data_IF_355756895654
#
_entry.id   IF_355756895654
#
_cell.length_a   1.000
_cell.length_b   1.000
_cell.length_c   1.000
_cell.angle_alpha   90.00
_cell.angle_beta   90.00
_cell.angle_gamma   90.00
#
_symmetry.space_group_name_H-M   'P 1'
#
loop_
_entity.id
_entity.type
_entity.pdbx_description
1 polymer ?
#
# COMPACT_ATOMS: atom_id res chain seq x y z
N UNK A 1 -23.26 -40.45 -16.69
CA UNK A 1 -23.02 -39.40 -15.89
C UNK A 1 -24.04 -39.17 -14.84
N UNK A 2 -23.88 -39.44 -13.43
CA UNK A 2 -25.34 -39.62 -12.32
C UNK A 2 -25.73 -38.14 -12.62
N UNK A 3 -26.85 -37.96 -12.46
CA UNK A 3 -27.75 -36.95 -11.68
C UNK A 3 -27.30 -35.96 -10.98
N UNK A 4 -27.38 -37.08 -9.73
CA UNK A 4 -26.72 -36.19 -8.69
C UNK A 4 -25.23 -35.84 -8.27
N UNK A 5 -24.39 -35.99 -9.48
CA UNK A 5 -22.71 -35.38 -10.03
C UNK A 5 -22.91 -34.27 -10.94
N UNK A 6 -23.92 -34.45 -11.55
CA UNK A 6 -24.10 -33.20 -12.12
C UNK A 6 -25.10 -31.84 -11.41
N UNK A 7 -26.20 -32.59 -10.81
CA UNK A 7 -26.86 -31.57 -9.77
C UNK A 7 -25.38 -30.91 -8.73
N UNK A 8 -24.32 -31.67 -8.36
CA UNK A 8 -23.59 -30.76 -7.75
C UNK A 8 -22.56 -30.06 -8.41
N UNK A 9 -22.02 -30.72 -9.75
CA UNK A 9 -21.50 -29.35 -9.93
C UNK A 9 -21.64 -28.26 -10.65
N UNK A 10 -23.22 -28.11 -10.86
CA UNK A 10 -23.79 -27.05 -11.29
C UNK A 10 -23.94 -25.80 -10.13
N UNK A 11 -24.30 -26.32 -8.74
CA UNK A 11 -24.28 -25.98 -7.67
C UNK A 11 -23.34 -24.98 -7.57
N UNK A 12 -21.97 -26.06 -7.26
CA UNK A 12 -20.79 -25.04 -7.52
C UNK A 12 -20.37 -24.24 -8.36
N UNK A 13 -20.61 -24.37 -9.51
CA UNK A 13 -20.48 -23.36 -10.78
C UNK A 13 -21.34 -21.79 -10.22
N UNK A 14 -22.58 -22.03 -9.75
CA UNK A 14 -23.46 -21.49 -9.03
C UNK A 14 -22.44 -20.48 -7.87
N UNK A 15 -22.13 -21.33 -7.42
CA UNK A 15 -21.19 -20.47 -5.84
C UNK A 15 -20.51 -19.78 -6.22
N UNK A 16 -19.55 -20.43 -7.66
CA UNK A 16 -18.23 -19.96 -7.82
C UNK A 16 -18.51 -17.88 -8.76
N UNK A 17 -20.08 -18.39 -9.77
CA UNK A 17 -20.60 -17.34 -10.10
C UNK A 17 -20.58 -16.08 -9.08
N UNK A 18 -21.78 -16.84 -8.08
CA UNK A 18 -22.21 -15.43 -7.44
C UNK A 18 -20.49 -14.84 -5.98
N UNK A 19 -20.48 -15.66 -5.95
CA UNK A 19 -18.44 -14.87 -5.64
C UNK A 19 -17.76 -14.01 -5.70
N UNK A 20 -17.75 -14.48 -7.68
CA UNK A 20 -16.87 -14.11 -8.58
C UNK A 20 -17.85 -12.27 -8.73
N UNK A 21 -18.98 -12.44 -8.86
CA UNK A 21 -19.84 -11.27 -8.79
C UNK A 21 -19.66 -10.21 -7.75
N UNK A 22 -19.74 -11.15 -6.26
CA UNK A 22 -19.68 -10.20 -5.17
C UNK A 22 -17.85 -9.67 -5.04
N UNK A 23 -16.74 -10.42 -5.19
CA UNK A 23 -16.05 -10.06 -5.75
C UNK A 23 -15.59 -9.02 -6.94
N UNK A 24 -16.29 -8.89 -7.74
CA UNK A 24 -16.38 -7.90 -8.86
C UNK A 24 -16.86 -6.45 -8.48
N UNK A 25 -18.20 -6.82 -7.89
CA UNK A 25 -18.60 -5.60 -7.35
C UNK A 25 -17.85 -4.82 -6.41
N UNK A 26 -17.58 -5.61 -5.22
CA UNK A 26 -16.51 -4.98 -4.06
C UNK A 26 -15.45 -4.66 -5.10
N UNK A 27 -14.99 -4.99 -5.79
CA UNK A 27 -13.52 -4.14 -6.26
C UNK A 27 -14.11 -3.23 -7.34
N UNK A 28 -15.30 -3.29 -8.07
CA UNK A 28 -15.30 -2.31 -9.01
C UNK A 28 -14.63 -0.78 -9.11
N UNK A 29 -14.94 -0.06 -7.71
CA UNK A 29 -14.60 1.15 -7.26
C UNK A 29 -13.00 1.11 -7.53
N UNK A 30 -12.02 0.01 -7.63
CA UNK A 30 -10.72 -0.04 -7.62
C UNK A 30 -10.58 0.03 -9.28
N UNK A 31 -10.79 0.62 -10.07
CA UNK A 31 -10.91 0.54 -11.14
C UNK A 31 -10.70 2.34 -11.65
N UNK A 32 -11.42 3.46 -10.92
CA UNK A 32 -11.10 4.78 -11.09
C UNK A 32 -9.93 4.96 -9.70
N UNK A 33 -9.73 4.03 -8.70
CA UNK A 33 -8.63 4.31 -8.20
C UNK A 33 -7.08 4.09 -8.72
N UNK A 34 -7.22 2.82 -9.73
CA UNK A 34 -6.21 2.47 -10.72
C UNK A 34 -5.97 4.02 -11.29
N UNK A 35 -6.68 4.68 -11.97
CA UNK A 35 -6.36 5.98 -12.88
C UNK A 35 -5.44 6.81 -12.42
N UNK A 36 -6.28 6.98 -11.04
CA UNK A 36 -5.69 8.30 -9.81
C UNK A 36 -4.48 7.59 -9.63
N UNK A 37 -4.23 6.38 -9.30
CA UNK A 37 -2.84 5.89 -8.60
C UNK A 37 -1.57 6.41 -10.29
N UNK A 38 -1.87 5.96 -11.27
CA UNK A 38 -0.93 6.10 -12.37
C UNK A 38 -1.20 7.63 -12.93
N UNK A 39 -1.86 8.37 -12.71
CA UNK A 39 -1.77 9.93 -12.89
C UNK A 39 -0.94 10.39 -11.73
N UNK A 40 -1.05 9.77 -10.57
CA UNK A 40 -0.15 10.55 -9.23
C UNK A 40 0.98 9.57 -9.62
N UNK A 41 1.55 8.49 -10.01
CA UNK A 41 2.86 7.96 -10.36
C UNK A 41 3.31 8.45 -11.37
N UNK A 42 2.86 9.11 -12.16
CA UNK A 42 3.48 10.09 -13.45
C UNK A 42 2.12 10.81 -13.83
N UNK A 43 2.07 11.99 -13.52
CA UNK A 43 1.59 13.29 -13.94
C UNK A 43 1.80 13.58 -15.62
N UNK A 44 2.96 13.32 -15.59
CA UNK A 44 3.44 13.45 -17.22
C UNK A 44 3.20 12.67 -18.32
N UNK A 45 2.50 11.42 -17.93
CA UNK A 45 2.18 10.37 -19.28
C UNK A 45 0.64 10.32 -19.29
N UNK A 46 0.46 10.66 -18.58
CA UNK A 46 -1.07 10.56 -18.68
C UNK A 46 -1.85 11.56 -19.99
N UNK A 47 -2.55 10.54 -20.37
CA UNK A 47 -3.16 11.11 -22.00
C UNK A 47 -5.04 11.17 -21.57
N UNK A 48 -5.30 11.11 -19.71
CA UNK A 48 -6.32 11.06 -19.16
C UNK A 48 -7.15 13.16 -20.03
N UNK A 49 -8.26 12.75 -19.52
CA UNK A 49 -8.82 13.99 -19.55
C UNK A 49 -9.16 15.00 -18.02
N UNK A 50 -8.30 15.97 -18.14
CA UNK A 50 -8.41 16.76 -16.85
C UNK A 50 -9.27 16.77 -15.81
N UNK A 51 -10.24 17.03 -16.25
CA UNK A 51 -11.70 17.25 -15.81
C UNK A 51 -12.34 15.77 -14.99
N UNK A 52 -11.65 15.15 -15.38
CA UNK A 52 -11.98 13.28 -15.13
C UNK A 52 -11.29 13.06 -14.21
N UNK A 53 -9.64 13.41 -14.26
CA UNK A 53 -9.00 13.01 -12.84
C UNK A 53 -9.15 13.69 -12.37
N UNK A 54 -9.46 15.42 -12.13
CA UNK A 54 -9.25 16.45 -11.02
C UNK A 54 -11.06 15.77 -10.16
N UNK A 55 -12.29 15.74 -10.99
CA UNK A 55 -12.84 15.03 -10.09
C UNK A 55 -13.36 13.78 -9.93
N UNK A 56 -12.22 12.49 -10.26
CA UNK A 56 -12.12 11.22 -9.42
C UNK A 56 -11.08 11.60 -8.40
N UNK A 57 -10.17 12.20 -8.53
CA UNK A 57 -9.33 12.78 -7.35
C UNK A 57 -9.84 13.23 -6.12
N UNK A 58 -10.50 14.22 -6.48
CA UNK A 58 -11.53 14.87 -5.18
C UNK A 58 -12.73 14.07 -4.57
N UNK A 59 -13.25 13.71 -5.50
CA UNK A 59 -14.07 12.21 -4.75
C UNK A 59 -13.76 11.30 -3.72
N UNK A 60 -12.51 10.92 -4.11
CA UNK A 60 -11.63 9.87 -2.88
C UNK A 60 -11.01 10.97 -2.05
N UNK A 61 -10.50 11.88 -2.10
CA UNK A 61 -10.25 12.90 -1.00
C UNK A 61 -11.60 13.95 -0.78
N UNK A 62 -12.60 13.84 -0.21
CA UNK A 62 -13.49 14.97 0.38
C UNK A 62 -12.55 16.42 1.00
N UNK A 63 -11.87 16.27 0.91
CA UNK A 63 -10.62 17.75 1.74
C UNK A 63 -10.06 18.77 0.52
N UNK A 64 -10.64 18.01 -0.43
CA UNK A 64 -10.01 18.57 -1.66
C UNK A 64 -11.02 18.76 -3.00
N UNK A 65 -11.06 20.37 -3.41
CA UNK A 65 -11.85 20.73 -4.27
C UNK A 65 -11.48 20.30 -5.70
N UNK A 66 -12.50 20.21 -6.61
CA UNK A 66 -12.08 19.97 -7.74
C UNK A 66 -11.52 20.75 -8.98
N UNK A 67 -11.76 21.99 -8.68
CA UNK A 67 -11.90 22.91 -9.84
C UNK A 67 -10.05 23.41 -9.36
N UNK A 68 -9.85 23.34 -7.64
CA UNK A 68 -8.17 23.31 -7.37
C UNK A 68 -7.61 22.49 -7.60
N UNK A 69 -8.27 21.26 -8.06
CA UNK A 69 -7.38 20.26 -8.62
C UNK A 69 -7.12 20.62 -10.22
N UNK A 70 -8.09 20.77 -10.82
CA UNK A 70 -8.13 21.26 -12.40
C UNK A 70 -6.74 22.41 -12.37
N UNK A 71 -6.84 23.30 -11.88
CA UNK A 71 -5.49 24.00 -12.19
C UNK A 71 -4.23 23.81 -11.64
N UNK A 72 -4.38 22.94 -10.83
CA UNK A 72 -2.69 22.49 -10.56
C UNK A 72 -2.33 21.49 -11.44
N UNK A 73 -2.99 20.38 -11.95
CA UNK A 73 -2.55 19.54 -13.08
C UNK A 73 -2.43 20.12 -14.07
N UNK A 74 -3.04 21.18 -14.60
CA UNK A 74 -3.11 22.46 -15.60
C UNK A 74 -1.71 22.61 -15.74
N UNK A 75 -1.23 23.17 -14.61
CA UNK A 75 0.21 23.82 -14.28
C UNK A 75 0.95 22.64 -14.04
N UNK A 76 1.46 21.80 -13.31
CA UNK A 76 2.01 20.85 -13.61
C UNK A 76 2.26 19.95 -14.50
N UNK A 77 1.17 19.93 -15.33
CA UNK A 77 1.54 19.02 -17.30
C UNK A 77 2.40 19.79 -17.81
N UNK A 78 1.78 21.30 -17.66
CA UNK A 78 2.81 22.35 -18.55
C UNK A 78 4.25 22.78 -17.91
N UNK A 79 4.40 22.27 -16.73
CA UNK A 79 5.89 22.61 -16.17
C UNK A 79 6.88 21.29 -16.48
N UNK A 80 7.21 22.34 -17.58
CA UNK A 80 9.04 21.53 -18.25
C UNK A 80 10.09 21.27 -17.04
N UNK A 81 10.43 21.76 -16.40
CA UNK A 81 11.42 21.70 -15.55
C UNK A 81 10.64 20.76 -14.33
N UNK A 82 9.52 20.88 -13.77
CA UNK A 82 8.90 19.63 -13.24
C UNK A 82 9.00 17.97 -13.63
N UNK A 83 8.88 18.30 -15.42
CA UNK A 83 9.13 16.80 -15.90
C UNK A 83 10.54 16.42 -16.08
N UNK A 84 11.35 17.37 -15.98
CA UNK A 84 12.87 16.51 -15.97
C UNK A 84 13.15 16.20 -14.72
N UNK A 85 12.62 17.09 -13.44
CA UNK A 85 12.86 16.99 -12.46
C UNK A 85 12.30 15.44 -12.10
N UNK A 86 10.73 15.20 -12.88
CA UNK A 86 10.64 13.71 -12.78
C UNK A 86 11.60 12.72 -13.15
N UNK A 87 11.83 13.13 -14.18
CA UNK A 87 12.83 11.77 -14.90
C UNK A 87 14.06 11.67 -14.22
N UNK A 88 14.42 12.60 -13.39
CA UNK A 88 15.82 12.46 -12.91
C UNK A 88 15.37 11.73 -11.10
N UNK A 89 14.11 11.44 -10.79
CA UNK A 89 13.74 11.66 -9.34
C UNK A 89 13.11 10.36 -8.89
N UNK A 90 12.23 10.29 -10.10
CA UNK A 90 11.29 8.94 -10.04
C UNK A 90 10.46 9.04 -9.00
N UNK A 91 10.51 8.10 -8.22
CA UNK A 91 9.26 7.81 -7.19
C UNK A 91 9.43 9.03 -5.89
N UNK A 92 10.88 9.62 -5.58
CA UNK A 92 10.97 11.14 -4.93
C UNK A 92 10.59 11.88 -5.58
N UNK A 93 9.99 12.39 -6.76
CA UNK A 93 9.48 13.43 -7.14
C UNK A 93 8.59 14.08 -6.00
N UNK A 94 7.44 14.03 -5.67
CA UNK A 94 6.66 14.02 -4.69
C UNK A 94 7.37 15.06 -3.47
N UNK A 95 8.56 14.61 -3.10
CA UNK A 95 9.37 15.34 -2.06
C UNK A 95 9.72 16.83 -2.47
N UNK A 96 9.83 16.84 -3.64
CA UNK A 96 10.95 17.78 -4.31
C UNK A 96 9.52 19.36 -4.49
N UNK A 97 8.55 19.02 -4.87
CA UNK A 97 7.57 19.90 -5.28
C UNK A 97 6.95 20.37 -4.56
N UNK A 98 6.63 21.74 -4.56
CA UNK A 98 6.51 22.93 -3.76
C UNK A 98 5.31 22.97 -3.35
N UNK A 99 4.93 22.92 -1.33
CA UNK A 99 3.48 22.60 -1.54
C UNK A 99 3.09 23.76 -1.25
N UNK A 100 3.74 24.97 -1.75
CA UNK A 100 2.89 26.46 -2.24
C UNK A 100 2.31 26.34 -3.37
N UNK A 101 2.57 25.77 -4.06
CA UNK A 101 2.25 25.44 -5.74
C UNK A 101 1.39 24.59 -5.75
N UNK A 102 1.57 23.20 -5.46
CA UNK A 102 0.67 22.08 -5.82
C UNK A 102 0.12 21.29 -4.34
N UNK A 103 -0.31 22.09 -3.45
CA UNK A 103 -0.62 21.80 -2.54
C UNK A 103 -1.61 20.52 -2.66
N UNK A 104 -2.38 20.68 -3.19
CA UNK A 104 -3.95 19.43 -3.35
C UNK A 104 -2.80 18.43 -3.89
N UNK A 105 -2.41 18.38 -4.88
CA UNK A 105 -1.94 17.10 -5.51
C UNK A 105 -0.29 16.89 -4.91
N UNK A 106 0.10 17.67 -4.06
CA UNK A 106 1.30 17.09 -3.48
C UNK A 106 0.51 16.10 -1.91
N UNK A 107 -0.45 17.02 -1.28
CA UNK A 107 -0.85 16.25 -0.34
C UNK A 107 -1.46 14.45 -0.98
N UNK A 108 -2.58 15.10 -2.07
CA UNK A 108 -2.98 13.50 -2.44
C UNK A 108 -2.07 12.34 -2.79
N UNK A 109 -0.36 12.66 -3.49
CA UNK A 109 0.49 12.12 -3.76
C UNK A 109 1.17 11.18 -2.75
N UNK A 110 1.43 12.31 -1.73
CA UNK A 110 2.33 11.64 -0.24
C UNK A 110 1.00 10.61 0.52
N UNK A 111 -0.30 11.09 0.53
CA UNK A 111 -1.24 10.30 1.01
C UNK A 111 -1.41 8.57 0.68
N UNK A 112 -1.20 8.70 -1.10
CA UNK A 112 -1.13 7.63 -1.55
C UNK A 112 -0.16 6.79 -1.10
N UNK A 113 1.10 7.11 -1.09
CA UNK A 113 1.64 6.81 -0.39
C UNK A 113 2.08 6.22 0.71
N UNK A 114 1.75 6.77 1.80
CA UNK A 114 1.57 6.41 3.02
C UNK A 114 0.36 5.21 3.10
N UNK A 115 -0.68 5.13 2.48
CA UNK A 115 -1.85 4.36 2.67
C UNK A 115 -1.12 3.06 2.08
N UNK A 116 -0.36 2.82 0.83
CA UNK A 116 0.07 1.61 0.55
C UNK A 116 1.86 1.52 1.37
N UNK A 117 2.21 2.40 2.22
CA UNK A 117 3.18 1.91 2.94
C UNK A 117 2.50 0.81 4.28
N UNK A 118 1.06 1.61 4.53
CA UNK A 118 0.31 0.94 6.14
C UNK A 118 0.17 -0.13 5.25
N UNK A 119 -0.62 -0.74 4.11
CA UNK A 119 -1.48 -2.01 3.39
C UNK A 119 0.38 -2.67 3.56
N UNK A 120 1.81 -1.89 2.80
CA UNK A 120 2.63 -3.05 3.05
C UNK A 120 3.44 -3.57 4.41
N UNK A 121 2.96 -2.62 5.50
CA UNK A 121 3.48 -2.84 6.76
C UNK A 121 2.19 -4.10 7.70
N UNK A 122 0.95 -3.80 7.47
CA UNK A 122 0.03 -5.02 7.64
C UNK A 122 0.56 -6.30 7.39
N UNK A 123 0.39 -6.41 5.61
CA UNK A 123 0.61 -7.10 5.05
C UNK A 123 1.87 -8.18 5.24
N UNK A 124 2.95 -7.10 5.84
CA UNK A 124 4.14 -8.08 6.22
C UNK A 124 4.07 -8.30 7.77
N UNK A 125 3.32 -7.88 8.65
CA UNK A 125 2.83 -7.77 9.78
C UNK A 125 2.07 -9.20 9.91
N UNK A 126 1.04 -9.52 9.06
CA UNK A 126 0.62 -10.60 9.20
C UNK A 126 1.01 -11.79 8.91
N UNK A 127 2.01 -11.56 7.60
CA UNK A 127 3.09 -12.66 7.21
C UNK A 127 3.85 -13.36 8.09
N UNK A 128 4.40 -12.37 8.86
CA UNK A 128 5.46 -12.63 10.07
C UNK A 128 4.65 -13.24 10.70
N UNK A 129 3.25 -12.36 11.42
CA UNK A 129 2.93 -13.26 12.49
C UNK A 129 2.28 -14.71 12.04
N UNK A 130 1.86 -15.19 10.96
CA UNK A 130 1.51 -16.50 10.28
C UNK A 130 3.17 -17.38 10.32
N UNK A 131 4.17 -16.85 9.81
CA UNK A 131 5.24 -17.51 10.61
C UNK A 131 5.95 -17.84 11.60
N UNK A 132 5.71 -16.67 12.85
CA UNK A 132 6.47 -17.03 14.21
C UNK A 132 5.48 -17.70 14.99
N UNK A 133 4.08 -17.82 14.60
CA UNK A 133 2.67 -18.77 15.18
C UNK A 133 2.74 -20.03 14.83
N UNK A 134 3.37 -20.18 13.27
CA UNK A 134 3.50 -21.65 12.67
C UNK A 134 5.01 -22.30 13.10
N UNK A 135 6.30 -21.19 13.65
CA UNK A 135 7.39 -21.76 13.95
C UNK A 135 7.73 -22.58 15.52
N UNK A 136 6.66 -21.24 16.50
CA UNK A 136 7.05 -21.42 17.83
C UNK A 136 5.28 -21.63 18.57
N UNK A 137 4.66 -22.67 17.65
CA UNK A 137 3.22 -22.33 18.55
C UNK A 137 3.23 -23.01 19.85
N UNK A 138 4.07 -23.99 20.11
CA UNK A 138 3.89 -24.13 21.23
C UNK A 138 5.00 -23.78 22.51
N UNK A 139 5.22 -22.56 22.24
CA UNK A 139 5.82 -22.24 23.14
C UNK A 139 5.54 -20.65 23.52
N UNK A 140 4.99 -20.00 22.65
CA UNK A 140 4.49 -18.46 22.12
C UNK A 140 3.72 -18.12 22.75
N UNK A 141 3.56 -17.17 23.80
CA UNK A 141 2.89 -16.17 24.68
C UNK A 141 2.48 -14.87 24.32
N UNK A 142 1.26 -13.92 24.28
CA UNK A 142 1.05 -12.85 23.39
C UNK A 142 2.41 -12.11 23.80
N UNK A 143 2.67 -11.89 24.77
CA UNK A 143 4.33 -10.72 24.90
C UNK A 143 5.54 -11.17 24.45
N UNK A 144 5.72 -12.52 24.22
CA UNK A 144 6.63 -13.22 23.49
C UNK A 144 6.67 -12.85 21.75
N UNK A 145 5.45 -13.01 21.46
CA UNK A 145 4.80 -12.70 20.23
C UNK A 145 4.83 -11.34 19.76
N UNK A 146 4.94 -10.51 20.36
CA UNK A 146 4.51 -8.67 19.99
C UNK A 146 6.33 -8.25 19.81
N UNK A 147 7.27 -8.98 21.19
CA UNK A 147 8.48 -8.55 21.03
C UNK A 147 8.98 -9.33 19.67
N UNK A 148 8.86 -10.67 19.53
CA UNK A 148 9.34 -11.08 18.07
C UNK A 148 8.84 -10.62 16.74
N UNK A 149 7.85 -10.01 16.87
CA UNK A 149 7.05 -9.45 15.35
C UNK A 149 7.81 -7.79 15.06
N UNK A 150 7.77 -6.85 16.53
CA UNK A 150 8.52 -5.79 16.59
C UNK A 150 10.28 -6.12 16.39
N UNK A 151 10.69 -7.19 16.35
CA UNK A 151 12.31 -7.36 16.43
C UNK A 151 12.31 -7.47 14.35
N UNK A 152 11.90 -8.53 13.94
CA UNK A 152 11.30 -9.02 12.72
C UNK A 152 10.82 -7.96 11.77
N UNK A 153 10.15 -6.85 12.20
CA UNK A 153 9.75 -5.70 11.15
C UNK A 153 10.75 -4.70 11.30
N UNK A 154 11.76 -4.90 12.26
CA UNK A 154 12.36 -3.53 12.54
C UNK A 154 13.43 -3.93 11.51
N UNK A 155 14.36 -2.59 10.98
CA UNK A 155 15.49 -2.62 10.61
C UNK A 155 16.51 -2.28 11.10
N UNK A 156 16.34 -2.76 13.04
CA UNK A 156 17.59 -2.94 13.66
C UNK A 156 18.11 -4.63 13.57
N UNK A 157 19.44 -4.39 13.02
CA UNK A 157 20.57 -5.55 13.50
C UNK A 157 21.10 -5.56 15.12
N UNK A 158 20.96 -6.57 15.77
CA UNK A 158 21.36 -6.76 16.82
C UNK A 158 22.77 -6.73 16.68
N UNK A 159 23.58 -6.27 17.62
CA UNK A 159 24.88 -6.50 17.98
C UNK A 159 24.89 -8.43 18.74
N UNK A 160 24.83 -9.27 18.10
CA UNK A 160 25.06 -10.65 18.44
C UNK A 160 26.51 -10.79 19.35
N UNK A 161 27.22 -10.19 18.46
CA UNK A 161 28.80 -10.12 19.82
C UNK A 161 28.98 -9.76 20.90
N UNK A 162 28.10 -8.50 21.04
CA UNK A 162 28.16 -7.96 22.39
C UNK A 162 27.08 -8.89 23.53
N UNK A 163 25.91 -8.78 22.77
CA UNK A 163 24.86 -9.76 23.46
C UNK A 163 25.27 -10.89 24.00
N UNK A 164 25.73 -11.59 22.82
CA UNK A 164 27.00 -12.93 23.86
C UNK A 164 27.79 -12.94 25.15
N UNK A 165 28.77 -11.85 25.05
CA UNK A 165 29.57 -11.80 25.85
C UNK A 165 28.83 -11.21 27.11
N UNK A 166 27.52 -9.95 27.08
CA UNK A 166 27.04 -10.25 27.97
C UNK A 166 26.10 -11.55 29.12
N UNK A 167 25.64 -12.01 28.45
CA UNK A 167 24.80 -13.33 28.55
C UNK A 167 26.56 -14.20 29.00
N UNK A 168 27.16 -14.28 28.62
CA UNK A 168 28.51 -14.96 29.10
C UNK A 168 28.92 -14.73 30.39
N UNK A 169 29.18 -13.16 30.22
CA UNK A 169 29.61 -12.81 31.93
C UNK A 169 28.32 -12.86 33.08
N UNK A 170 27.45 -13.72 32.83
CA UNK A 170 26.37 -13.62 34.16
C UNK A 170 26.18 -15.25 34.11
N UNK A 171 27.19 -16.33 33.33
CA UNK A 171 27.20 -17.66 33.98
C UNK A 171 28.44 -17.98 34.43
N UNK A 172 29.20 -17.12 35.19
CA UNK A 172 30.18 -17.23 35.49
C UNK A 172 29.99 -18.47 37.20
N UNK A 173 31.24 -19.09 37.09
CA UNK A 173 31.77 -20.23 37.57
C UNK A 173 30.72 -20.54 38.78
N UNK A 174 29.83 -21.24 39.11
CA UNK A 174 29.76 -21.98 40.60
C UNK A 174 30.95 -23.03 40.99
#
# INVERSE_FOLDING_TARGET
MNDDTKDNIDKYIAYFNDLYEQFSKRFDEFGDIEANIMFLSNPFASKEDIVSVANSLSKICSQVDSTSLEMEIIEIKNNIPLKIAFEQNGTEFWKLVEVAKFPNLKYLALNLKSHFGSTYLCESLFSTMKIVKSKYRSRLTDCNLNDCIRTALSKYVPDFQKLAKDIQCHLGPG
#
